data_IF_803880580408
#
_entry.id   IF_803880580408
#
_cell.length_a   1.000
_cell.length_b   1.000
_cell.length_c   1.000
_cell.angle_alpha   90.00
_cell.angle_beta   90.00
_cell.angle_gamma   90.00
#
_symmetry.space_group_name_H-M   'P 1'
#
loop_
_entity.id
_entity.type
_entity.pdbx_description
1 polymer ?
#
# COMPACT_ATOMS: atom_id res chain seq x y z
N UNK A 1 -26.82 15.14 25.03
CA UNK A 1 -26.18 14.56 23.94
C UNK A 1 -24.99 14.99 23.98
N UNK A 2 -23.91 13.64 24.40
CA UNK A 2 -22.63 14.04 24.53
C UNK A 2 -21.64 13.76 22.69
N UNK A 3 -21.07 14.44 22.36
CA UNK A 3 -20.30 14.32 20.75
C UNK A 3 -19.34 12.27 21.45
N UNK A 4 -19.36 11.54 20.65
CA UNK A 4 -18.95 10.38 20.54
C UNK A 4 -17.80 10.58 19.94
N UNK A 5 -16.48 10.84 21.35
CA UNK A 5 -15.10 11.15 20.36
C UNK A 5 -14.41 9.40 19.79
N UNK A 6 -14.49 9.09 18.64
CA UNK A 6 -13.64 8.21 18.51
C UNK A 6 -12.59 8.32 18.33
N UNK A 7 -11.98 7.69 19.32
CA UNK A 7 -10.30 8.17 19.50
C UNK A 7 -9.55 6.93 18.47
N UNK A 8 -9.17 7.72 17.67
CA UNK A 8 -8.51 6.84 16.37
C UNK A 8 -6.55 6.17 17.31
N UNK A 9 -7.01 5.14 18.33
CA UNK A 9 -6.27 4.59 18.65
C UNK A 9 -5.42 3.26 17.33
N UNK A 10 -3.79 4.17 16.54
CA UNK A 10 -3.05 3.58 15.83
C UNK A 10 -1.95 3.02 17.33
N UNK A 11 -2.00 1.57 17.32
CA UNK A 11 -1.32 1.03 18.28
C UNK A 11 -0.46 0.17 16.55
N UNK A 12 0.66 1.07 16.42
CA UNK A 12 2.06 0.38 15.81
C UNK A 12 2.80 0.10 16.49
N UNK A 13 3.26 -1.22 16.70
CA UNK A 13 4.26 -1.68 17.27
C UNK A 13 5.42 -1.31 16.55
N UNK A 14 6.45 -0.69 17.34
CA UNK A 14 7.52 0.00 17.09
C UNK A 14 8.72 -1.03 16.51
N UNK A 15 8.95 -0.82 15.28
CA UNK A 15 9.97 -1.60 14.82
C UNK A 15 11.10 -1.50 15.44
N UNK A 16 11.95 -2.41 16.53
CA UNK A 16 13.23 -1.98 17.02
C UNK A 16 14.14 -2.53 16.35
N UNK A 17 15.05 -1.58 15.96
CA UNK A 17 16.18 -1.83 15.06
C UNK A 17 16.75 -2.69 15.43
N UNK A 18 16.68 -4.10 14.56
CA UNK A 18 17.45 -4.95 15.18
C UNK A 18 18.50 -5.46 14.20
N UNK A 19 19.76 -5.16 14.36
CA UNK A 19 20.96 -5.08 13.58
C UNK A 19 20.92 -6.20 12.43
N UNK A 20 20.26 -5.79 11.32
CA UNK A 20 20.51 -7.14 10.14
C UNK A 20 21.56 -7.30 9.86
N UNK A 21 22.13 -8.97 10.41
CA UNK A 21 23.25 -9.69 10.09
C UNK A 21 23.04 -9.71 8.30
N UNK A 22 23.94 -9.50 7.22
CA UNK A 22 23.97 -9.84 6.42
C UNK A 22 24.54 -10.76 5.89
N UNK A 23 23.51 -11.70 5.40
CA UNK A 23 23.44 -13.44 5.15
C UNK A 23 24.72 -13.19 3.86
N UNK A 24 25.65 -13.48 3.87
CA UNK A 24 26.97 -13.83 2.69
C UNK A 24 26.20 -14.36 1.25
N UNK A 25 26.47 -14.24 0.76
CA UNK A 25 26.18 -14.77 -1.05
C UNK A 25 26.66 -16.27 -0.69
N UNK A 26 25.62 -17.05 -0.74
CA UNK A 26 25.34 -18.28 -0.95
C UNK A 26 25.07 -18.52 -2.54
N UNK A 27 25.37 -19.30 -2.81
CA UNK A 27 24.03 -19.92 -4.47
C UNK A 27 22.57 -19.80 -4.34
N UNK A 28 22.01 -19.24 -4.79
CA UNK A 28 20.54 -19.43 -4.65
C UNK A 28 20.07 -20.87 -4.69
N UNK A 29 19.62 -21.30 -4.06
CA UNK A 29 19.74 -22.89 -3.87
C UNK A 29 18.31 -23.31 -5.02
N UNK A 30 16.98 -22.29 -5.10
CA UNK A 30 15.91 -22.66 -6.20
C UNK A 30 16.22 -21.61 -7.23
N UNK A 31 16.18 -22.64 -8.55
CA UNK A 31 15.66 -21.64 -9.91
C UNK A 31 14.76 -20.64 -9.58
N UNK A 32 14.67 -19.69 -8.94
CA UNK A 32 13.52 -18.67 -9.01
C UNK A 32 13.65 -18.09 -10.28
N UNK A 33 12.57 -18.46 -11.28
CA UNK A 33 12.51 -18.07 -12.48
C UNK A 33 12.80 -16.28 -12.27
N UNK A 34 12.92 -15.58 -13.02
CA UNK A 34 12.46 -14.20 -13.51
C UNK A 34 10.85 -13.93 -13.45
N UNK A 35 10.28 -12.95 -12.83
CA UNK A 35 8.89 -12.75 -13.19
C UNK A 35 8.56 -12.84 -14.69
N UNK A 36 7.17 -12.54 -15.07
CA UNK A 36 6.83 -12.69 -16.56
C UNK A 36 5.57 -11.93 -16.56
N UNK A 37 5.31 -11.21 -17.32
CA UNK A 37 4.18 -10.52 -17.66
C UNK A 37 3.48 -10.73 -19.20
N UNK A 38 2.48 -10.80 -19.15
CA UNK A 38 1.79 -10.53 -20.61
C UNK A 38 1.87 -9.28 -21.43
N UNK A 39 1.12 -9.40 -22.52
CA UNK A 39 2.15 -8.29 -23.37
C UNK A 39 0.86 -6.99 -22.95
N UNK A 40 -0.25 -7.16 -22.30
CA UNK A 40 -1.03 -6.02 -21.90
C UNK A 40 -0.46 -5.41 -20.58
N UNK A 41 0.11 -6.47 -20.24
CA UNK A 41 0.63 -5.98 -18.43
C UNK A 41 1.49 -4.93 -18.96
N UNK A 42 2.72 -5.72 -19.47
CA UNK A 42 3.92 -4.84 -20.08
C UNK A 42 3.80 -3.49 -20.75
N UNK A 43 2.68 -3.50 -22.07
CA UNK A 43 2.01 -2.43 -22.24
C UNK A 43 1.57 -1.15 -21.44
N UNK A 44 1.14 -1.62 -20.31
CA UNK A 44 0.99 -0.35 -19.46
C UNK A 44 1.61 0.88 -18.92
N UNK A 45 1.12 2.51 -19.29
CA UNK A 45 2.19 3.36 -19.08
C UNK A 45 2.29 3.21 -17.11
N UNK A 46 3.29 3.91 -17.08
CA UNK A 46 3.06 4.53 -15.55
C UNK A 46 1.71 4.86 -14.99
N UNK A 47 1.30 4.29 -13.82
CA UNK A 47 -0.02 4.67 -13.16
C UNK A 47 0.37 5.08 -12.00
N UNK A 48 0.02 6.36 -11.25
CA UNK A 48 -0.25 7.47 -10.80
C UNK A 48 -1.54 7.29 -9.77
N UNK A 49 -1.52 7.99 -8.95
CA UNK A 49 -2.96 7.87 -8.15
C UNK A 49 -3.02 7.70 -6.49
N UNK A 50 -3.87 7.02 -5.75
CA UNK A 50 -4.20 7.55 -4.61
C UNK A 50 -5.13 6.09 -3.95
N UNK A 51 -4.62 6.17 -2.83
CA UNK A 51 -5.22 5.12 -1.61
C UNK A 51 -7.21 5.86 -1.39
N UNK A 52 -8.32 4.65 -1.49
CA UNK A 52 -9.47 5.64 -1.57
C UNK A 52 -9.37 5.81 -0.19
N UNK A 53 -10.79 6.67 0.35
CA UNK A 53 -11.25 6.84 1.19
C UNK A 53 -12.01 5.58 2.22
N UNK A 54 -11.73 5.30 3.31
CA UNK A 54 -12.72 3.97 4.10
C UNK A 54 -13.81 3.88 3.89
N UNK A 55 -14.56 5.20 3.81
CA UNK A 55 -16.21 5.38 2.99
C UNK A 55 -15.95 4.70 1.76
N UNK A 56 -17.75 4.62 1.81
CA UNK A 56 -18.21 4.32 0.05
C UNK A 56 -17.85 5.57 -0.75
N UNK A 57 -17.50 5.12 -2.03
CA UNK A 57 -16.75 6.87 -3.04
C UNK A 57 -18.27 6.54 -4.14
N UNK A 58 -18.42 7.98 -4.52
CA UNK A 58 -19.13 8.82 -5.11
C UNK A 58 -18.89 9.14 -6.04
N UNK A 59 -19.52 9.36 -7.27
CA UNK A 59 -19.00 9.75 -8.78
C UNK A 59 -18.21 11.05 -8.54
N UNK A 60 -18.57 11.84 -7.51
CA UNK A 60 -17.81 13.35 -7.18
C UNK A 60 -16.33 13.15 -6.84
N UNK A 61 -16.17 12.24 -6.16
CA UNK A 61 -14.53 11.46 -6.04
C UNK A 61 -14.29 11.07 -6.91
N UNK A 62 -14.63 10.46 -7.88
CA UNK A 62 -13.61 9.78 -9.70
C UNK A 62 -13.67 11.03 -10.44
N UNK A 63 -14.52 12.21 -10.43
CA UNK A 63 -14.08 13.23 -11.35
C UNK A 63 -13.80 14.30 -10.63
N UNK A 64 -13.09 14.33 -9.04
CA UNK A 64 -12.08 15.42 -8.70
C UNK A 64 -10.61 14.36 -8.64
N UNK A 65 -10.86 12.86 -8.99
CA UNK A 65 -9.71 12.24 -8.88
C UNK A 65 -9.11 12.20 -10.15
N UNK A 66 -10.12 12.03 -11.17
CA UNK A 66 -9.75 12.78 -12.83
C UNK A 66 -9.36 14.04 -12.96
N UNK A 67 -9.53 15.07 -12.58
CA UNK A 67 -9.62 16.34 -12.31
C UNK A 67 -8.16 16.48 -12.13
N UNK A 68 -7.33 16.11 -11.17
CA UNK A 68 -6.23 16.00 -10.98
C UNK A 68 -5.38 15.33 -11.61
N UNK A 69 -5.78 14.58 -12.50
CA UNK A 69 -4.92 13.80 -13.66
C UNK A 69 -4.47 12.19 -12.94
N UNK A 70 -5.21 11.55 -12.08
CA UNK A 70 -4.86 10.18 -11.51
C UNK A 70 -5.25 9.21 -12.21
N UNK A 71 -4.57 8.30 -12.15
CA UNK A 71 -4.50 7.66 -13.68
C UNK A 71 -4.86 5.91 -12.59
N UNK A 72 -4.51 5.82 -11.48
CA UNK A 72 -4.73 4.63 -10.28
C UNK A 72 -5.25 5.14 -8.98
N UNK A 73 -5.97 4.07 -8.58
CA UNK A 73 -6.85 4.24 -7.49
C UNK A 73 -6.74 2.47 -6.61
N UNK A 74 -6.02 2.63 -5.31
CA UNK A 74 -6.26 1.00 -4.92
C UNK A 74 -7.30 1.55 -3.72
N UNK A 75 -8.24 0.56 -3.78
CA UNK A 75 -9.47 0.66 -3.03
C UNK A 75 -9.45 -0.20 -1.88
N UNK A 76 -9.44 0.20 -0.79
CA UNK A 76 -9.44 -0.55 0.15
C UNK A 76 -10.58 -1.05 0.55
N UNK A 77 -10.27 -1.58 1.00
CA UNK A 77 -11.58 -2.83 1.85
C UNK A 77 -11.12 -3.15 3.42
N UNK A 78 -11.43 -1.86 3.95
CA UNK A 78 -10.78 -1.61 5.48
C UNK A 78 -12.37 -1.72 5.74
N UNK A 79 -12.07 -2.19 7.71
CA UNK A 79 -13.01 -2.15 8.58
C UNK A 79 -11.86 -2.78 10.00
N UNK A 80 -12.34 -2.13 11.05
CA UNK A 80 -12.06 -2.88 11.87
C UNK A 80 -10.45 -2.40 12.52
N UNK A 81 -9.36 -2.28 11.47
CA UNK A 81 -8.26 -2.29 11.63
C UNK A 81 -7.18 -2.32 12.60
N UNK A 82 -7.81 -1.00 13.75
CA UNK A 82 -7.07 -1.06 15.09
C UNK A 82 -7.67 -2.06 16.53
N UNK A 83 -8.48 -2.66 15.52
CA UNK A 83 -9.18 -3.56 16.67
C UNK A 83 -8.43 -5.03 16.72
N UNK A 84 -8.32 -5.26 18.43
CA UNK A 84 -7.17 -6.62 18.96
C UNK A 84 -8.39 -7.75 18.60
N UNK A 85 -8.19 -8.60 17.39
CA UNK A 85 -9.36 -10.00 17.54
C UNK A 85 -10.44 -9.81 17.36
N UNK A 86 -10.44 -8.82 16.17
CA UNK A 86 -11.54 -8.39 15.45
C UNK A 86 -11.77 -9.16 14.20
N UNK A 87 -12.73 -9.18 13.77
CA UNK A 87 -13.00 -9.98 12.44
C UNK A 87 -13.01 -11.37 12.28
N UNK A 88 -12.98 -11.97 14.00
CA UNK A 88 -12.97 -13.33 14.23
C UNK A 88 -14.25 -14.03 13.69
N UNK A 89 -15.51 -13.54 13.76
CA UNK A 89 -16.58 -14.08 13.28
C UNK A 89 -16.85 -13.88 11.47
N UNK A 90 -16.27 -15.18 11.18
CA UNK A 90 -16.24 -15.35 9.70
C UNK A 90 -17.46 -15.19 8.73
N UNK A 91 -18.51 -15.40 9.50
CA UNK A 91 -20.16 -15.03 8.84
C UNK A 91 -20.25 -13.43 9.09
N UNK A 92 -19.80 -12.67 9.44
CA UNK A 92 -20.18 -11.22 9.77
C UNK A 92 -18.80 -10.80 8.97
N UNK A 93 -17.74 -11.14 9.03
CA UNK A 93 -16.60 -11.00 7.91
C UNK A 93 -17.29 -10.97 6.80
N UNK A 94 -17.46 -12.10 6.50
CA UNK A 94 -18.23 -12.63 4.91
C UNK A 94 -19.45 -11.27 4.11
N UNK A 95 -20.24 -11.37 5.16
CA UNK A 95 -21.33 -10.46 4.81
C UNK A 95 -20.93 -8.83 4.91
N UNK A 96 -19.95 -8.20 5.45
CA UNK A 96 -19.45 -7.25 5.22
C UNK A 96 -18.51 -6.70 4.08
N UNK A 97 -17.79 -7.99 3.93
CA UNK A 97 -17.27 -8.36 2.45
C UNK A 97 -17.66 -8.11 1.07
N UNK A 98 -19.32 -9.03 0.86
CA UNK A 98 -19.77 -8.80 0.10
C UNK A 98 -20.34 -7.22 0.29
N UNK A 99 -20.96 -6.75 0.88
CA UNK A 99 -21.04 -5.72 1.21
C UNK A 99 -20.13 -4.58 0.07
N UNK A 100 -18.96 -4.37 0.43
CA UNK A 100 -17.92 -3.93 -0.22
C UNK A 100 -17.19 -4.37 -1.95
N UNK A 101 -17.66 -5.71 -1.98
CA UNK A 101 -17.58 -6.48 -3.40
C UNK A 101 -18.88 -5.73 -4.22
N UNK A 102 -19.93 -5.55 -3.62
CA UNK A 102 -21.15 -5.13 -4.28
C UNK A 102 -20.99 -3.48 -4.41
N UNK A 103 -20.43 -2.59 -3.84
CA UNK A 103 -19.90 -1.14 -3.95
C UNK A 103 -19.03 -1.22 -5.21
N UNK A 104 -17.59 -2.04 -4.81
CA UNK A 104 -16.99 -2.18 -5.73
C UNK A 104 -17.52 -2.51 -7.55
N UNK A 105 -18.11 -3.59 -7.47
CA UNK A 105 -19.23 -4.23 -8.42
C UNK A 105 -19.73 -2.52 -9.35
N UNK A 106 -20.99 -2.71 -8.65
CA UNK A 106 -21.61 -1.50 -9.46
C UNK A 106 -21.12 -0.06 -8.99
N UNK A 107 -20.37 0.17 -8.06
CA UNK A 107 -20.22 1.97 -8.04
C UNK A 107 -18.35 2.55 -8.47
N UNK A 108 -17.63 2.07 -7.96
CA UNK A 108 -16.25 2.09 -8.24
C UNK A 108 -15.99 1.43 -8.99
N UNK A 109 -15.98 0.67 -9.94
CA UNK A 109 -15.40 0.08 -11.04
C UNK A 109 -15.86 0.47 -12.32
N UNK A 110 -16.98 0.89 -12.91
CA UNK A 110 -17.68 1.39 -13.26
C UNK A 110 -17.55 2.80 -13.74
N UNK A 111 -17.31 3.47 -12.52
CA UNK A 111 -16.84 5.53 -12.39
C UNK A 111 -15.39 5.34 -12.67
N UNK A 112 -14.72 4.32 -11.96
CA UNK A 112 -13.22 4.11 -12.00
C UNK A 112 -12.63 4.45 -14.00
N UNK A 113 -13.76 3.40 -14.68
CA UNK A 113 -13.35 3.30 -15.94
C UNK A 113 -13.66 4.62 -16.51
N UNK A 114 -15.34 5.22 -16.63
CA UNK A 114 -15.61 6.48 -16.86
C UNK A 114 -14.76 7.56 -17.31
N UNK A 115 -14.10 7.35 -16.08
CA UNK A 115 -12.58 8.74 -15.92
C UNK A 115 -11.77 8.12 -16.31
N UNK A 116 -11.20 7.08 -16.76
CA UNK A 116 -9.76 6.14 -17.30
C UNK A 116 -9.11 5.67 -16.25
N UNK A 117 -9.35 5.59 -15.04
CA UNK A 117 -8.30 5.13 -13.36
C UNK A 117 -8.53 3.59 -13.62
N UNK A 118 -7.54 3.11 -13.65
CA UNK A 118 -7.61 1.77 -13.13
C UNK A 118 -7.43 1.06 -11.68
N UNK A 119 -7.89 0.32 -11.35
CA UNK A 119 -8.03 -0.17 -9.92
C UNK A 119 -7.93 -0.92 -8.80
N UNK A 120 -6.64 -0.90 -8.16
CA UNK A 120 -6.04 -1.89 -7.24
C UNK A 120 -7.47 -2.57 -6.17
N UNK A 121 -7.79 -3.70 -6.45
CA UNK A 121 -8.80 -4.37 -5.19
C UNK A 121 -7.81 -4.42 -4.15
N UNK A 122 -7.63 -3.19 -3.18
CA UNK A 122 -7.17 -4.00 -2.03
C UNK A 122 -7.79 -4.34 -0.70
N UNK A 123 -7.52 -6.25 -0.30
CA UNK A 123 -8.01 -6.44 1.14
C UNK A 123 -7.67 -5.81 1.82
N UNK A 124 -7.97 -4.78 2.86
CA UNK A 124 -7.19 -3.93 3.79
C UNK A 124 -6.79 -4.44 5.39
N UNK A 125 -7.95 -5.62 5.45
CA UNK A 125 -8.07 -6.04 6.50
C UNK A 125 -8.57 -7.54 6.68
N UNK A 126 -7.78 -8.66 6.87
CA UNK A 126 -7.64 -10.35 6.07
C UNK A 126 -8.37 -10.98 7.22
N UNK A 127 -9.85 -12.00 7.25
CA UNK A 127 -10.17 -12.59 7.99
C UNK A 127 -9.72 -13.07 9.43
N UNK A 128 -10.00 -13.00 10.02
CA UNK A 128 -9.56 -13.15 11.29
C UNK A 128 -8.74 -11.87 12.13
N UNK A 129 -8.64 -10.87 11.67
CA UNK A 129 -8.13 -9.87 11.81
C UNK A 129 -6.36 -9.44 12.69
N UNK A 130 -6.41 -8.97 13.38
CA UNK A 130 -5.19 -8.83 14.29
C UNK A 130 -5.04 -9.16 15.22
N UNK A 131 -3.86 -9.59 16.12
CA UNK A 131 -3.41 -9.67 17.62
C UNK A 131 -3.02 -8.60 18.16
N UNK A 132 -3.02 -8.87 19.40
CA UNK A 132 -2.50 -7.25 20.26
C UNK A 132 -0.79 -6.89 19.91
N UNK A 133 -0.17 -7.70 19.30
CA UNK A 133 0.85 -7.14 18.56
C UNK A 133 1.02 -6.98 16.99
N UNK A 134 -0.22 -6.71 16.28
CA UNK A 134 -0.42 -6.83 14.95
C UNK A 134 -0.21 -7.35 14.34
N UNK A 135 -0.03 -8.67 14.44
CA UNK A 135 0.39 -9.50 13.46
C UNK A 135 -0.92 -9.99 13.28
N UNK A 136 -1.24 -10.96 11.64
CA UNK A 136 -1.89 -10.86 11.14
C UNK A 136 -2.71 -12.55 11.91
N UNK A 137 -3.95 -12.87 12.20
CA UNK A 137 -4.70 -14.29 12.85
C UNK A 137 -4.33 -15.05 11.85
N UNK A 138 -4.25 -14.56 10.51
CA UNK A 138 -4.29 -16.02 9.23
C UNK A 138 -3.02 -16.56 9.37
N UNK A 139 -1.90 -16.00 9.51
CA UNK A 139 -0.75 -16.68 9.59
C UNK A 139 -0.26 -17.56 11.20
N UNK A 140 -1.42 -17.65 11.70
CA UNK A 140 -1.37 -18.58 13.33
C UNK A 140 -2.38 -19.51 13.57
N UNK A 141 -3.50 -18.98 12.89
CA UNK A 141 -5.48 -20.60 12.72
C UNK A 141 -5.30 -20.39 11.16
N UNK A 142 -5.51 -21.94 11.25
CA UNK A 142 -5.81 -22.30 9.87
C UNK A 142 -7.32 -21.96 9.53
N UNK A 143 -7.98 -22.13 10.13
CA UNK A 143 -9.08 -21.48 9.96
C UNK A 143 -9.57 -19.94 8.80
N UNK A 144 -8.30 -19.17 9.80
CA UNK A 144 -8.40 -17.65 8.59
C UNK A 144 -7.79 -18.09 7.57
N UNK A 145 -6.34 -19.05 7.81
CA UNK A 145 -5.89 -19.15 6.53
C UNK A 145 -6.57 -19.55 5.49
N UNK A 146 -7.34 -20.51 5.72
CA UNK A 146 -8.31 -21.28 4.51
C UNK A 146 -9.13 -20.25 3.75
N UNK A 147 -9.75 -19.79 5.22
CA UNK A 147 -10.78 -18.83 4.76
C UNK A 147 -10.03 -17.84 3.69
N UNK A 148 -8.77 -17.17 4.11
CA UNK A 148 -8.54 -15.74 2.96
C UNK A 148 -8.24 -16.46 1.70
N UNK A 149 -7.63 -17.86 1.51
CA UNK A 149 -7.42 -18.54 0.00
C UNK A 149 -8.75 -18.64 -0.55
N UNK A 150 -9.96 -19.30 0.45
CA UNK A 150 -11.22 -19.48 -0.30
C UNK A 150 -11.89 -18.38 -0.31
N UNK A 151 -11.81 -17.00 0.20
CA UNK A 151 -12.14 -15.62 -0.45
C UNK A 151 -11.78 -15.04 -1.71
N UNK A 152 -10.44 -15.22 -1.75
CA UNK A 152 -9.52 -15.19 -2.87
C UNK A 152 -9.82 -15.56 -4.09
N UNK A 153 -10.42 -16.81 -4.72
CA UNK A 153 -11.21 -17.91 -4.97
C UNK A 153 -12.10 -17.39 -5.36
N UNK A 154 -12.92 -17.01 -4.68
CA UNK A 154 -14.80 -15.95 -4.42
C UNK A 154 -14.53 -15.02 -5.65
N UNK A 155 -13.51 -14.12 -5.39
CA UNK A 155 -12.93 -12.62 -5.69
C UNK A 155 -13.27 -12.75 -6.75
N UNK A 156 -11.81 -13.71 -7.42
CA UNK A 156 -11.31 -13.65 -8.38
C UNK A 156 -12.65 -14.69 -9.44
N UNK A 157 -13.23 -15.31 -8.88
CA UNK A 157 -14.12 -15.53 -10.06
C UNK A 157 -15.18 -14.68 -10.58
N UNK A 158 -15.98 -13.97 -9.40
CA UNK A 158 -16.85 -12.86 -9.30
C UNK A 158 -16.23 -11.78 -10.48
N UNK A 159 -15.05 -11.39 -10.12
CA UNK A 159 -14.43 -10.29 -11.23
C UNK A 159 -13.59 -10.77 -12.33
N UNK A 160 -13.41 -12.06 -12.46
CA UNK A 160 -12.80 -12.72 -13.54
C UNK A 160 -13.58 -11.74 -15.30
N UNK A 161 -12.03 -11.58 -15.90
CA UNK A 161 -12.42 -11.29 -16.91
C UNK A 161 -12.72 -9.50 -17.32
N UNK A 162 -13.29 -9.16 -15.90
CA UNK A 162 -13.83 -8.01 -15.69
C UNK A 162 -12.73 -6.26 -16.19
N UNK A 163 -12.52 -5.52 -17.05
CA UNK A 163 -12.25 -4.73 -17.18
C UNK A 163 -11.94 -3.98 -16.41
N UNK A 164 -11.12 -3.14 -16.36
CA UNK A 164 -10.62 -1.91 -15.35
C UNK A 164 -9.86 -1.83 -13.88
N UNK A 165 -9.64 -3.59 -13.65
CA UNK A 165 -9.07 -4.15 -12.74
C UNK A 165 -7.38 -3.70 -12.75
N UNK A 166 -6.54 -3.23 -12.27
CA UNK A 166 -5.31 -3.50 -12.41
C UNK A 166 -4.64 -4.60 -11.40
N UNK A 167 -5.25 -5.23 -10.52
CA UNK A 167 -4.68 -6.26 -9.90
C UNK A 167 -5.35 -6.36 -9.24
N UNK A 168 -5.20 -7.64 -7.91
CA UNK A 168 -5.50 -7.91 -6.79
C UNK A 168 -4.92 -8.30 -5.65
N UNK A 169 -4.40 -6.71 -4.62
CA UNK A 169 -3.44 -6.60 -3.41
C UNK A 169 -4.08 -7.62 -2.60
N UNK A 170 -3.61 -8.48 -2.61
CA UNK A 170 -3.58 -9.91 -1.33
C UNK A 170 -3.92 -10.12 0.37
N UNK A 171 -3.26 -9.02 0.64
CA UNK A 171 -3.33 -8.39 1.92
C UNK A 171 -2.24 -7.16 1.93
N UNK A 172 -3.05 -6.53 2.54
CA UNK A 172 -2.89 -4.65 3.24
C UNK A 172 -1.75 -4.96 4.55
N UNK A 173 -0.33 -4.53 4.09
CA UNK A 173 0.63 -4.88 5.13
C UNK A 173 1.09 -5.87 6.10
N UNK A 174 0.82 -6.99 5.53
CA UNK A 174 0.99 -8.39 6.30
C UNK A 174 2.28 -8.09 7.29
N UNK A 175 1.90 -8.53 8.35
CA UNK A 175 2.91 -8.37 9.23
C UNK A 175 3.05 -10.31 10.47
N UNK A 176 4.09 -11.11 9.85
CA UNK A 176 4.31 -11.88 10.51
C UNK A 176 5.91 -12.28 11.15
N UNK A 177 5.91 -12.11 12.39
CA UNK A 177 7.34 -11.80 13.32
C UNK A 177 7.22 -12.91 13.92
N UNK A 178 6.25 -14.16 14.15
CA UNK A 178 6.27 -15.32 15.09
C UNK A 178 6.52 -16.38 13.90
N UNK A 179 6.65 -17.63 14.34
CA UNK A 179 6.67 -18.63 13.93
C UNK A 179 4.96 -18.98 12.76
N UNK A 180 4.58 -19.39 11.77
CA UNK A 180 3.65 -19.41 11.38
C UNK A 180 3.29 -21.16 11.05
N UNK A 181 2.08 -21.16 10.99
CA UNK A 181 1.57 -22.76 10.85
C UNK A 181 2.19 -22.85 9.85
N UNK A 182 2.01 -24.49 9.37
CA UNK A 182 2.76 -25.37 8.71
C UNK A 182 2.27 -24.24 6.96
N UNK A 183 2.89 -24.36 5.62
CA UNK A 183 2.34 -23.63 5.19
C UNK A 183 1.71 -22.91 5.38
N UNK A 184 1.51 -21.78 5.99
CA UNK A 184 0.58 -20.23 6.50
C UNK A 184 2.20 -19.03 6.30
N UNK A 185 2.75 -19.41 6.37
CA UNK A 185 4.13 -18.26 6.37
C UNK A 185 3.65 -16.93 5.56
N UNK A 186 4.02 -16.21 5.57
CA UNK A 186 3.55 -15.03 4.55
C UNK A 186 4.02 -15.32 2.90
N UNK A 187 5.03 -16.14 2.71
CA UNK A 187 5.00 -16.43 1.27
C UNK A 187 4.48 -17.42 0.86
N UNK A 188 4.53 -18.67 1.75
CA UNK A 188 3.61 -20.01 1.68
C UNK A 188 1.82 -19.57 1.07
N UNK A 189 1.73 -18.70 2.17
CA UNK A 189 -0.20 -18.45 1.92
C UNK A 189 -0.63 -17.46 1.04
N UNK A 190 0.49 -16.59 0.62
CA UNK A 190 0.31 -15.72 -0.32
C UNK A 190 0.38 -16.40 -1.71
N UNK A 191 1.32 -17.39 -1.78
CA UNK A 191 1.35 -18.15 -2.83
C UNK A 191 -0.22 -19.08 -3.11
N UNK A 192 -0.68 -19.51 -2.09
CA UNK A 192 -2.11 -20.38 -1.96
C UNK A 192 -2.87 -19.68 -2.39
N UNK A 193 -3.19 -18.19 -2.00
CA UNK A 193 -3.73 -17.44 -2.27
C UNK A 193 -3.62 -17.17 -4.20
N UNK A 194 -2.79 -16.87 -4.15
CA UNK A 194 -2.25 -16.55 -5.74
C UNK A 194 -2.77 -17.70 -6.34
N UNK A 195 -2.81 -19.17 -6.16
CA UNK A 195 -2.76 -20.24 -6.94
C UNK A 195 -4.59 -20.50 -6.67
N UNK A 196 -5.12 -19.81 -5.83
CA UNK A 196 -6.32 -19.97 -5.92
C UNK A 196 -7.08 -18.82 -7.32
N UNK A 197 -6.58 -17.87 -7.01
CA UNK A 197 -7.05 -16.90 -7.70
C UNK A 197 -6.58 -17.31 -9.66
N UNK A 198 -5.21 -18.00 -9.34
CA UNK A 198 -5.27 -18.17 -11.13
C UNK A 198 -6.13 -19.88 -11.28
N UNK A 199 -6.45 -20.30 -10.59
CA UNK A 199 -7.77 -21.70 -10.74
C UNK A 199 -8.77 -20.91 -11.43
N UNK A 200 -8.98 -19.54 -11.09
CA UNK A 200 -10.26 -18.83 -11.39
C UNK A 200 -9.99 -18.31 -12.86
N UNK A 201 -9.22 -17.42 -12.30
CA UNK A 201 -8.53 -15.84 -13.28
C UNK A 201 -7.00 -16.40 -13.98
N UNK A 202 -6.42 -17.18 -14.69
CA UNK A 202 -5.46 -17.49 -15.03
C UNK A 202 -4.28 -15.89 -15.65
N UNK A 203 -4.84 -14.61 -15.82
CA UNK A 203 -4.08 -13.49 -16.16
C UNK A 203 -4.70 -12.17 -15.41
N UNK A 204 -5.22 -12.09 -14.24
CA UNK A 204 -5.57 -11.08 -14.11
C UNK A 204 -4.15 -10.79 -13.44
N UNK A 205 -3.46 -9.19 -12.78
CA UNK A 205 -2.41 -9.49 -12.27
C UNK A 205 -2.52 -9.59 -10.66
N UNK A 206 -1.95 -9.86 -9.96
CA UNK A 206 -1.84 -10.19 -8.48
C UNK A 206 -0.77 -9.59 -8.07
N UNK A 207 -1.41 -9.06 -6.82
CA UNK A 207 -0.41 -7.25 -6.47
C UNK A 207 0.24 -8.58 -4.84
N UNK A 208 1.29 -8.06 -4.61
CA UNK A 208 1.83 -8.83 -3.71
C UNK A 208 2.49 -8.19 -3.02
N UNK A 209 2.20 -7.61 -1.41
CA UNK A 209 3.10 -6.97 -0.60
C UNK A 209 4.32 -7.52 0.23
N UNK A 210 5.25 -6.82 0.58
CA UNK A 210 6.20 -7.77 1.24
C UNK A 210 5.65 -7.84 2.24
N UNK A 211 6.42 -8.73 3.47
CA UNK A 211 6.35 -8.98 5.20
C UNK A 211 6.72 -7.07 5.86
N UNK A 212 6.07 -7.58 7.04
CA UNK A 212 6.88 -6.25 8.14
C UNK A 212 6.23 -4.84 7.62
N UNK A 213 4.94 -4.97 7.52
CA UNK A 213 4.13 -3.65 6.95
C UNK A 213 4.49 -3.28 5.67
N UNK A 214 4.54 -4.56 4.62
CA UNK A 214 5.04 -3.74 3.19
C UNK A 214 6.45 -3.10 3.12
N UNK A 215 7.05 -3.52 4.21
CA UNK A 215 8.78 -2.68 4.69
C UNK A 215 9.75 -3.00 3.08
N UNK A 216 9.87 -1.94 2.91
CA UNK A 216 11.44 -1.99 1.53
C UNK A 216 12.47 -2.93 1.77
N UNK A 217 12.91 -2.73 3.20
CA UNK A 217 13.54 -3.97 3.64
C UNK A 217 13.63 -5.43 3.31
N UNK A 218 12.67 -6.33 3.36
CA UNK A 218 11.79 -7.27 3.19
C UNK A 218 12.05 -7.59 2.19
N UNK A 219 12.54 -7.20 1.22
CA UNK A 219 12.50 -7.42 -0.62
C UNK A 219 13.47 -7.99 -0.42
N UNK A 220 14.98 -7.99 0.49
CA UNK A 220 15.99 -8.63 0.24
C UNK A 220 15.94 -10.40 0.45
N UNK A 221 14.82 -10.48 1.21
CA UNK A 221 14.65 -12.27 1.49
C UNK A 221 13.52 -12.65 0.71
N UNK A 222 12.63 -11.53 -0.44
CA UNK A 222 11.52 -11.80 -0.94
C UNK A 222 11.98 -12.94 -2.32
N UNK A 223 11.19 -13.56 -2.22
CA UNK A 223 11.21 -14.84 -3.76
C UNK A 223 10.23 -14.32 -4.54
N UNK A 224 10.00 -14.10 -5.62
CA UNK A 224 8.80 -14.38 -7.05
C UNK A 224 7.67 -15.09 -6.68
N UNK A 225 6.91 -15.23 -6.81
CA UNK A 225 6.06 -16.07 -6.41
C UNK A 225 5.83 -16.93 -8.05
N UNK A 226 5.41 -18.37 -8.32
CA UNK A 226 5.67 -18.84 -9.37
C UNK A 226 4.49 -18.64 -10.73
N UNK A 227 4.42 -17.00 -10.36
CA UNK A 227 2.76 -17.16 -11.19
C UNK A 227 3.12 -15.79 -12.03
N UNK A 228 2.76 -15.62 -13.57
CA UNK A 228 2.41 -14.46 -14.56
C UNK A 228 1.37 -13.60 -13.79
N UNK A 229 2.40 -12.24 -14.36
CA UNK A 229 1.40 -11.01 -13.81
C UNK A 229 1.64 -10.65 -12.35
N UNK A 230 2.29 -11.02 -11.56
CA UNK A 230 2.75 -10.69 -10.03
C UNK A 230 4.04 -9.42 -10.39
N UNK A 231 2.69 -8.12 -9.04
CA UNK A 231 3.43 -7.21 -9.40
C UNK A 231 3.58 -7.30 -7.33
N UNK A 232 4.93 -6.68 -7.18
CA UNK A 232 5.41 -6.25 -5.80
C UNK A 232 5.22 -5.02 -5.43
N UNK A 233 4.42 -5.06 -4.31
CA UNK A 233 4.24 -4.12 -3.40
C UNK A 233 5.27 -3.57 -2.19
N UNK A 234 5.41 -2.86 -1.90
CA UNK A 234 6.32 -1.92 -0.52
C UNK A 234 5.31 -0.43 -0.20
N UNK A 235 5.55 -0.21 1.12
CA UNK A 235 5.01 1.15 1.91
C UNK A 235 6.25 2.22 1.96
N UNK A 236 6.15 3.31 2.32
CA UNK A 236 7.23 4.02 2.34
C UNK A 236 6.70 5.04 3.48
N UNK A 237 6.71 5.19 4.58
CA UNK A 237 6.86 6.24 5.79
C UNK A 237 8.16 6.61 6.39
N UNK A 238 9.43 6.18 5.96
CA UNK A 238 10.60 6.56 6.60
C UNK A 238 11.05 7.97 6.15
N UNK A 239 11.68 8.83 7.17
CA UNK A 239 11.68 8.23 8.64
C UNK A 239 10.14 8.25 9.46
N UNK A 240 9.60 6.97 10.38
CA UNK A 240 8.46 7.60 10.72
C UNK A 240 8.16 8.60 11.67
N UNK A 241 9.34 9.12 12.29
CA UNK A 241 9.12 10.08 13.37
C UNK A 241 9.12 11.64 13.10
N UNK A 242 9.17 11.63 10.93
CA UNK A 242 8.62 12.53 10.18
C UNK A 242 7.48 12.49 10.02
N UNK A 243 7.01 11.23 8.99
CA UNK A 243 5.71 11.27 8.63
C UNK A 243 4.57 11.23 9.58
N UNK A 244 5.05 10.55 10.22
CA UNK A 244 3.65 10.24 11.90
C UNK A 244 4.26 11.27 13.01
N UNK A 245 4.72 11.92 12.41
CA UNK A 245 5.44 13.31 13.94
C UNK A 245 3.53 13.68 14.70
N UNK A 246 3.97 13.31 16.21
CA UNK A 246 2.64 13.80 16.72
C UNK A 246 1.53 12.84 16.30
N UNK A 247 1.51 11.91 15.47
CA UNK A 247 0.65 10.86 16.12
C UNK A 247 0.59 9.85 16.48
N UNK A 248 0.39 9.30 17.79
CA UNK A 248 0.34 8.09 18.25
C UNK A 248 1.55 7.87 19.32
N UNK A 249 1.60 8.87 20.01
CA UNK A 249 2.90 9.42 21.07
C UNK A 249 4.34 9.21 20.06
N UNK A 250 4.46 9.36 19.09
CA UNK A 250 5.49 9.42 18.41
C UNK A 250 5.74 10.87 18.88
N UNK A 251 7.63 11.37 18.34
CA UNK A 251 8.01 12.55 19.24
C UNK A 251 7.23 13.58 19.43
N UNK A 252 7.27 14.23 20.60
CA UNK A 252 6.29 15.69 20.63
C UNK A 252 7.49 17.11 20.28
N UNK A 253 8.55 16.90 19.87
CA UNK A 253 8.72 18.22 19.14
C UNK A 253 8.93 17.92 17.56
N UNK A 254 8.40 18.89 17.27
CA UNK A 254 8.46 19.09 15.47
C UNK A 254 9.58 18.88 14.76
N UNK A 255 9.68 17.98 13.65
CA UNK A 255 10.42 17.43 12.94
C UNK A 255 10.58 17.96 11.59
N UNK A 256 11.59 18.55 10.51
CA UNK A 256 11.24 18.93 9.29
C UNK A 256 11.98 17.88 8.70
N UNK A 257 11.57 18.71 7.28
CA UNK A 257 12.07 17.92 6.29
C UNK A 257 12.67 18.56 4.76
N UNK A 258 14.07 18.82 4.22
CA UNK A 258 15.17 17.65 4.99
C UNK A 258 15.37 17.58 6.72
N UNK A 259 16.22 17.11 6.85
CA UNK A 259 16.56 17.34 7.85
C UNK A 259 18.22 16.53 7.58
N UNK A 260 19.47 17.17 7.80
CA UNK A 260 20.24 16.73 7.60
C UNK A 260 20.95 16.54 8.94
N UNK A 261 20.89 16.87 9.74
CA UNK A 261 21.17 16.40 11.03
C UNK A 261 20.96 15.30 11.34
N UNK A 262 20.01 14.79 11.48
CA UNK A 262 19.38 13.51 11.34
C UNK A 262 19.87 12.26 10.04
N UNK A 263 20.82 12.75 9.36
CA UNK A 263 20.95 12.21 7.97
C UNK A 263 19.48 11.98 7.15
N UNK A 264 18.47 12.93 7.52
CA UNK A 264 16.33 12.86 6.65
C UNK A 264 16.92 13.69 5.69
N UNK A 265 16.82 12.94 4.08
CA UNK A 265 17.20 13.45 3.18
C UNK A 265 16.55 12.31 1.76
N UNK A 266 16.76 13.24 0.75
CA UNK A 266 16.46 12.03 -0.38
C UNK A 266 17.17 10.58 -0.16
N UNK A 267 18.45 11.02 -0.38
CA UNK A 267 19.43 10.15 -0.73
C UNK A 267 19.43 9.06 0.46
N UNK A 268 18.91 9.26 1.72
CA UNK A 268 18.57 8.35 2.56
C UNK A 268 17.16 7.42 2.82
N UNK A 269 16.15 8.28 1.61
CA UNK A 269 14.91 7.49 1.34
C UNK A 269 15.37 6.56 -0.11
N UNK A 270 16.05 7.00 -0.85
CA UNK A 270 16.77 6.18 -1.95
C UNK A 270 17.89 5.00 -1.33
N UNK A 271 18.35 4.98 -0.40
CA UNK A 271 18.97 4.08 0.76
C UNK A 271 18.09 3.02 0.86
N UNK A 272 16.56 3.64 1.21
CA UNK A 272 15.69 2.30 2.19
C UNK A 272 15.51 1.59 0.89
N UNK A 273 15.23 1.93 -0.26
CA UNK A 273 14.74 1.32 -1.56
C UNK A 273 15.59 0.48 -2.15
N UNK A 274 16.86 0.22 -2.08
CA UNK A 274 18.15 -0.39 -2.63
C UNK A 274 17.47 -1.89 -2.59
N UNK A 275 17.05 -2.32 -1.66
CA UNK A 275 16.64 -3.86 -1.86
C UNK A 275 15.77 -4.37 -2.79
N UNK A 276 14.84 -3.17 -2.91
CA UNK A 276 13.07 -3.12 -4.03
C UNK A 276 14.06 -3.12 -5.27
N UNK A 277 15.03 -2.57 -5.61
CA UNK A 277 15.65 -2.17 -6.73
C UNK A 277 16.55 -3.27 -7.16
N UNK A 278 16.93 -3.73 -6.21
CA UNK A 278 18.32 -5.07 -6.32
C UNK A 278 17.12 -6.15 -7.05
N UNK A 279 15.60 -6.42 -6.32
CA UNK A 279 14.64 -7.31 -6.09
C UNK A 279 14.26 -6.91 -7.72
N UNK A 280 13.93 -5.76 -7.71
CA UNK A 280 13.24 -5.68 -9.45
C UNK A 280 14.26 -5.70 -10.80
N UNK A 281 15.82 -5.75 -10.34
CA UNK A 281 16.75 -5.64 -11.28
C UNK A 281 16.98 -6.96 -11.77
N UNK A 282 17.10 -8.09 -10.31
CA UNK A 282 17.08 -9.05 -10.65
C UNK A 282 16.08 -10.55 -11.18
N UNK A 283 14.97 -10.09 -11.05
CA UNK A 283 14.18 -10.74 -11.64
C UNK A 283 12.94 -10.50 -12.04
N UNK A 284 13.46 -9.32 -13.18
CA UNK A 284 12.47 -8.30 -13.60
C UNK A 284 11.32 -7.98 -13.59
N UNK A 285 11.49 -7.65 -12.15
CA UNK A 285 9.98 -7.31 -11.37
C UNK A 285 9.36 -6.07 -11.78
N UNK A 286 7.97 -6.05 -11.92
CA UNK A 286 7.01 -5.27 -11.87
C UNK A 286 7.08 -4.36 -10.08
N UNK A 287 7.37 -3.75 -10.06
CA UNK A 287 6.94 -2.94 -8.92
C UNK A 287 6.00 -1.65 -8.58
N UNK A 288 5.22 -1.56 -7.28
CA UNK A 288 4.53 -0.76 -7.08
C UNK A 288 4.54 0.22 -5.61
N UNK A 289 4.66 1.18 -5.37
CA UNK A 289 4.97 1.68 -4.31
C UNK A 289 3.30 2.36 -3.65
N UNK A 290 2.82 1.42 -2.97
CA UNK A 290 1.52 1.44 -2.76
C UNK A 290 0.96 2.06 -1.39
N UNK A 291 1.71 2.45 -0.66
CA UNK A 291 1.70 3.99 0.08
C UNK A 291 2.83 4.76 0.62
N UNK A 292 2.83 6.22 0.55
CA UNK A 292 3.70 6.89 0.93
C UNK A 292 2.70 8.73 1.15
N UNK A 293 3.40 9.21 2.17
CA UNK A 293 2.12 10.39 2.63
C UNK A 293 3.34 11.23 4.26
N UNK A 294 2.94 12.14 4.27
CA UNK A 294 3.06 12.63 5.57
C UNK A 294 2.49 13.18 5.84
N UNK A 295 2.18 13.64 7.33
CA UNK A 295 1.40 14.37 8.04
C UNK A 295 0.78 15.92 7.94
N UNK A 296 -0.10 16.36 7.73
CA UNK A 296 -0.28 17.94 7.50
C UNK A 296 0.62 18.98 7.65
N UNK A 297 0.88 18.59 9.08
CA UNK A 297 1.46 19.98 9.43
C UNK A 297 3.18 19.44 9.87
N UNK A 298 3.59 18.59 9.47
CA UNK A 298 4.86 18.35 8.88
C UNK A 298 5.70 19.29 7.95
N UNK A 299 6.66 20.25 8.52
CA UNK A 299 7.31 20.96 7.98
C UNK A 299 7.91 20.43 6.72
N UNK A 300 8.17 21.23 6.01
CA UNK A 300 8.54 20.28 4.46
C UNK A 300 8.18 19.05 4.04
N UNK A 301 6.78 18.50 4.17
CA UNK A 301 5.83 17.68 3.93
C UNK A 301 5.42 17.62 2.31
N UNK A 302 5.75 18.60 1.31
CA UNK A 302 5.66 18.98 0.15
C UNK A 302 6.92 18.06 -0.76
N UNK A 303 8.34 18.45 -0.09
CA UNK A 303 9.54 18.49 -0.12
C UNK A 303 9.68 16.42 -0.15
N UNK A 304 9.09 16.32 1.21
CA UNK A 304 9.01 14.93 0.96
C UNK A 304 8.00 13.96 0.06
N UNK A 305 7.20 14.76 -0.41
CA UNK A 305 6.48 14.12 -1.39
C UNK A 305 7.02 13.99 -2.84
N UNK A 306 7.21 14.70 -3.04
CA UNK A 306 8.25 15.41 -4.30
C UNK A 306 9.67 14.21 -4.23
N UNK A 307 10.17 14.14 -3.43
CA UNK A 307 11.70 13.69 -3.33
C UNK A 307 11.02 11.96 -3.56
N UNK A 308 10.17 11.49 -2.46
CA UNK A 308 9.21 10.05 -3.14
C UNK A 308 8.81 9.85 -4.43
N UNK A 309 8.40 10.72 -4.48
CA UNK A 309 7.57 10.58 -6.55
C UNK A 309 9.08 11.08 -7.53
N UNK A 310 9.55 11.72 -7.11
CA UNK A 310 10.75 11.18 -7.82
C UNK A 310 12.00 10.37 -7.95
N UNK A 311 11.88 9.50 -6.96
CA UNK A 311 12.50 8.22 -6.86
C UNK A 311 11.49 7.09 -7.26
N UNK A 312 10.15 6.81 -7.43
CA UNK A 312 8.71 6.09 -7.73
C UNK A 312 9.08 6.11 -9.32
N UNK A 313 9.57 7.83 -9.83
CA UNK A 313 9.65 8.05 -11.04
C UNK A 313 11.30 7.76 -11.55
N UNK A 314 11.96 7.77 -10.88
CA UNK A 314 13.21 7.06 -11.72
C UNK A 314 13.50 5.49 -11.74
N UNK A 315 12.74 4.80 -10.73
CA UNK A 315 12.90 3.03 -10.97
C UNK A 315 11.81 2.77 -11.77
N UNK A 316 10.79 3.98 -12.41
CA UNK A 316 9.52 3.24 -13.11
C UNK A 316 8.47 2.57 -12.44
N UNK A 317 8.33 3.07 -10.99
CA UNK A 317 7.22 2.79 -10.63
C UNK A 317 6.12 3.55 -10.58
N UNK A 318 4.63 2.19 -10.41
CA UNK A 318 3.84 2.75 -10.60
C UNK A 318 3.40 3.24 -8.76
N UNK A 319 2.58 3.91 -8.26
CA UNK A 319 2.89 4.93 -7.00
C UNK A 319 0.94 5.36 -6.85
N UNK A 320 0.71 5.23 -5.54
CA UNK A 320 -0.79 5.69 -5.08
C UNK A 320 -0.05 6.00 -3.36
N UNK A 321 -0.84 7.76 -3.71
CA UNK A 321 -0.50 8.22 -2.30
C UNK A 321 -1.45 8.18 -1.32
N UNK A 322 -1.35 7.96 -0.08
CA UNK A 322 -2.22 7.84 1.40
C UNK A 322 -2.19 9.39 1.58
N UNK A 323 -3.60 9.20 1.66
CA UNK A 323 -4.75 9.16 1.09
C UNK A 323 -5.61 10.25 1.09
N UNK A 324 -6.74 9.53 -0.21
CA UNK A 324 -7.87 10.70 -1.03
C UNK A 324 -9.01 10.60 0.20
N UNK A 325 -9.15 12.13 0.47
CA UNK A 325 -10.21 12.19 1.97
C UNK A 325 -11.07 10.99 2.81
N UNK A 326 -9.81 10.72 3.25
CA UNK A 326 -10.07 9.74 4.17
C UNK A 326 -9.75 10.34 5.62
N UNK A 327 -8.62 10.95 6.10
CA UNK A 327 -8.20 11.65 7.33
C UNK A 327 -7.74 12.92 6.83
N UNK A 328 -8.21 14.12 7.58
CA UNK A 328 -7.70 15.39 7.42
C UNK A 328 -5.99 15.37 7.61
N UNK A 329 -5.38 14.79 8.17
CA UNK A 329 -4.40 14.41 8.42
C UNK A 329 -3.60 14.03 7.25
N UNK A 330 -4.05 13.33 6.61
CA UNK A 330 -3.90 12.60 5.20
C UNK A 330 -3.89 13.47 3.97
N UNK A 331 -5.09 13.91 3.81
CA UNK A 331 -5.83 14.37 2.97
C UNK A 331 -4.83 15.66 2.58
N UNK A 332 -4.85 15.88 1.00
CA UNK A 332 -4.12 17.46 0.33
C UNK A 332 -5.22 18.41 0.42
N UNK A 333 -6.65 17.72 0.22
CA UNK A 333 -7.97 18.83 0.37
C UNK A 333 -7.83 19.72 2.03
N UNK A 334 -6.84 19.53 2.84
CA UNK A 334 -7.15 19.73 4.21
C UNK A 334 -5.71 20.44 4.33
N UNK A 335 -5.59 21.59 5.28
CA UNK A 335 -4.40 22.02 5.59
C UNK A 335 -5.29 21.73 7.83
N UNK A 336 -4.41 21.39 8.77
CA UNK A 336 -4.07 20.93 9.71
C UNK A 336 -2.86 21.39 10.71
N UNK A 337 -3.40 22.72 11.42
CA UNK A 337 -1.88 22.96 11.81
C UNK A 337 -1.37 22.12 13.38
N UNK A 338 -2.09 21.20 13.84
CA UNK A 338 -1.20 20.11 14.62
C UNK A 338 -2.48 18.76 15.12
N UNK A 339 -1.84 17.82 15.41
CA UNK A 339 -2.66 16.99 15.77
C UNK A 339 -3.94 17.08 16.68
N UNK A 340 -5.26 17.09 16.58
CA UNK A 340 -6.56 17.25 17.68
C UNK A 340 -6.94 18.68 16.91
N UNK A 341 -6.43 19.27 16.50
CA UNK A 341 -6.91 21.03 15.59
C UNK A 341 -7.72 20.75 14.85
N UNK A 342 -8.78 21.72 14.80
CA UNK A 342 -9.67 21.92 13.01
C UNK A 342 -8.91 21.65 11.91
N UNK A 343 -9.47 20.65 11.32
CA UNK A 343 -8.79 20.78 9.72
C UNK A 343 -9.66 21.54 8.86
N UNK A 344 -8.76 22.69 8.11
CA UNK A 344 -9.71 23.47 7.42
C UNK A 344 -9.29 22.91 6.01
N UNK A 345 -10.40 23.22 5.17
CA UNK A 345 -10.74 22.72 3.73
C UNK A 345 -9.57 23.95 3.08
N UNK A 346 -8.90 23.14 1.99
CA UNK A 346 -7.37 23.73 1.25
C UNK A 346 -7.56 23.49 -0.40
N UNK A 347 -8.24 24.53 -0.90
CA UNK A 347 -8.32 24.20 -2.48
C UNK A 347 -7.11 24.12 -2.84
N UNK A 348 -6.16 25.05 -2.39
CA UNK A 348 -4.67 24.71 -3.42
C UNK A 348 -3.33 24.71 -1.80
N UNK A 349 -2.43 24.05 -1.57
CA UNK A 349 -1.77 23.72 -1.03
C UNK A 349 -0.48 23.44 -1.42
N UNK A 350 0.76 23.64 -0.68
CA UNK A 350 1.86 22.53 -1.25
C UNK A 350 2.28 21.25 -1.17
N UNK A 351 1.36 20.83 -0.23
CA UNK A 351 1.74 18.91 -0.64
C UNK A 351 1.02 19.23 -1.79
N UNK A 352 -0.70 19.43 -1.76
CA UNK A 352 -1.94 18.99 -3.20
C UNK A 352 -0.94 19.45 -4.64
N UNK A 353 0.03 20.59 -4.80
CA UNK A 353 0.63 20.93 -5.84
C UNK A 353 1.91 19.90 -6.05
N UNK A 354 2.46 19.59 -4.62
CA UNK A 354 3.62 18.41 -5.18
C UNK A 354 2.93 17.07 -5.87
N UNK A 355 1.44 16.73 -5.03
CA UNK A 355 0.91 15.67 -5.76
C UNK A 355 0.24 16.04 -7.13
N UNK A 356 0.02 16.78 -6.95
CA UNK A 356 -0.87 17.33 -8.79
C UNK A 356 0.86 17.49 -9.78
N UNK A 357 1.24 17.65 -9.49
CA UNK A 357 2.83 17.87 -10.04
C UNK A 357 3.17 16.59 -10.04
N UNK A 358 3.26 15.49 -9.80
CA UNK A 358 3.17 14.07 -9.65
C UNK A 358 2.47 13.31 -10.95
N UNK A 359 1.08 13.52 -10.90
CA UNK A 359 0.38 13.16 -11.41
C UNK A 359 0.28 13.75 -13.17
N UNK A 360 0.49 14.77 -13.57
CA UNK A 360 1.08 15.52 -14.99
C UNK A 360 2.33 15.28 -14.81
N UNK A 361 3.06 14.00 -14.27
CA UNK A 361 4.68 13.80 -15.55
C UNK A 361 5.44 15.17 -14.64
N UNK A 362 5.36 15.93 -13.99
CA UNK A 362 6.09 17.22 -13.68
C UNK A 362 7.30 16.82 -12.94
N UNK A 363 7.11 15.92 -12.21
CA UNK A 363 8.13 15.13 -11.18
C UNK A 363 9.16 14.48 -12.08
N UNK A 364 10.24 15.01 -12.40
CA UNK A 364 11.20 14.48 -13.15
C UNK A 364 11.86 13.59 -12.21
N UNK A 365 12.94 12.50 -12.95
CA UNK A 365 14.02 11.78 -12.23
C UNK A 365 15.21 12.70 -11.98
N UNK A 366 15.34 13.36 -10.91
CA UNK A 366 16.44 13.83 -10.34
C UNK A 366 18.17 13.75 -11.40
N UNK A 367 18.65 15.02 -12.31
CA UNK A 367 19.42 14.70 -12.92
C UNK A 367 20.87 14.04 -11.91
N UNK A 368 21.19 13.02 -12.28
CA UNK A 368 22.32 12.75 -11.11
C UNK A 368 23.21 14.25 -11.20
N UNK A 369 23.58 14.66 -9.76
CA UNK A 369 24.32 15.57 -9.10
C UNK A 369 25.85 15.61 -10.28
N UNK A 370 25.87 16.07 -10.61
CA UNK A 370 27.48 15.68 -11.29
C UNK A 370 28.53 16.72 -10.10
N UNK A 371 28.98 15.43 -9.69
CA UNK A 371 30.40 15.84 -8.86
C UNK A 371 31.64 15.76 -8.99
#
# INVERSE_FOLDING_TARGET
MKPNRSTISILVAGCLTGSVAVAADGPSPDGASACAYTADVLARPRLRGVMSPGRDMTEDDFKALADWGATLLRFQMIRDWHSVNGNQDLDEYDRWLEGRLDHFDRVVLPMARKHGILVVLDLHVPPGGYDASHEANMFHDARFADHFVELWRRIARRFKGREGIYGYDLVNEPLQAREALPDCDHWNLLRRAAEAVRAEDPHVPIVVESNQCASPSQFAGLRPLPFVNVIYQFHVYWPWEFTHQRVLNTRMWTVEWPDDSHGWNRAAIDWTLKPVVAFQRKYGARVYAGEFSAVAWAPGAERYLRDCISLFEEHGWDWTYHAFREWSGWSVEHETAAPGRPSVPSADNPRKRALLDGFRGRISAAQPSER
#
